data_IF_967335287171
#
_entry.id   IF_967335287171
#
_cell.length_a   1.000
_cell.length_b   1.000
_cell.length_c   1.000
_cell.angle_alpha   90.00
_cell.angle_beta   90.00
_cell.angle_gamma   90.00
#
_symmetry.space_group_name_H-M   'P 1'
#
loop_
_entity.id
_entity.type
_entity.pdbx_description
1 polymer ?
#
# COMPACT_ATOMS: atom_id res chain seq x y z
N UNK A 1 12.83 16.77 0.01
CA UNK A 1 11.92 15.87 -0.49
C UNK A 1 12.96 14.57 -0.96
N UNK A 2 13.05 13.45 -0.50
CA UNK A 2 13.86 11.94 -0.48
C UNK A 2 13.41 11.44 -2.12
N UNK A 3 13.90 11.58 -3.22
CA UNK A 3 14.19 11.10 -4.64
C UNK A 3 13.87 9.77 -4.23
N UNK A 4 12.59 9.30 -5.03
CA UNK A 4 12.08 8.38 -4.78
C UNK A 4 12.70 6.94 -5.65
N UNK A 5 13.20 7.29 -6.61
CA UNK A 5 14.13 6.88 -7.32
C UNK A 5 15.27 5.79 -5.82
N UNK A 6 15.93 6.74 -5.32
CA UNK A 6 16.73 6.54 -3.88
C UNK A 6 16.36 5.38 -2.79
N UNK A 7 14.57 5.73 -2.85
CA UNK A 7 13.81 5.13 -1.80
C UNK A 7 13.74 3.26 -2.37
N UNK A 8 13.33 3.61 -3.78
CA UNK A 8 13.27 2.20 -4.62
C UNK A 8 14.27 1.29 -4.84
N UNK A 9 15.59 1.74 -4.99
CA UNK A 9 16.38 1.08 -4.90
C UNK A 9 16.97 0.61 -3.95
N UNK A 10 16.91 1.57 -2.89
CA UNK A 10 17.12 0.86 -1.20
C UNK A 10 16.51 -0.43 -1.40
N UNK A 11 14.73 -0.13 -1.27
CA UNK A 11 13.91 -1.31 -0.93
C UNK A 11 14.49 -2.83 -1.85
N UNK A 12 14.89 -2.18 -3.41
CA UNK A 12 15.06 -3.17 -4.26
C UNK A 12 16.22 -4.04 -3.12
N UNK A 13 17.28 -3.69 -3.28
CA UNK A 13 18.54 -3.73 -2.58
C UNK A 13 18.22 -4.93 -1.37
N UNK A 14 17.51 -4.06 -0.32
CA UNK A 14 16.84 -4.79 1.09
C UNK A 14 15.96 -5.36 0.87
N UNK A 15 15.25 -6.13 -0.39
CA UNK A 15 14.17 -7.10 -0.53
C UNK A 15 15.25 -8.21 -0.74
N UNK A 16 16.38 -7.84 -2.35
CA UNK A 16 17.04 -9.25 -2.29
C UNK A 16 17.94 -9.39 -1.69
N UNK A 17 18.51 -8.38 -1.11
CA UNK A 17 19.12 -9.55 0.12
C UNK A 17 18.31 -10.38 1.24
N UNK A 18 17.04 -10.02 1.63
CA UNK A 18 16.51 -10.57 2.68
C UNK A 18 15.41 -11.75 2.06
N UNK A 19 15.66 -11.92 0.57
CA UNK A 19 15.14 -12.88 -0.03
C UNK A 19 16.62 -13.72 -0.50
N UNK A 20 17.49 -13.70 -0.36
CA UNK A 20 18.76 -14.84 -0.75
C UNK A 20 19.24 -15.03 0.89
N UNK A 21 18.71 -14.19 1.76
CA UNK A 21 19.12 -14.95 3.08
C UNK A 21 18.17 -15.94 3.37
N UNK A 22 16.73 -15.92 3.62
CA UNK A 22 15.83 -16.98 3.59
C UNK A 22 15.70 -18.29 2.22
N UNK A 23 16.69 -17.90 1.51
CA UNK A 23 16.61 -18.86 0.32
C UNK A 23 17.46 -19.65 0.89
N UNK A 24 18.91 -19.04 1.59
CA UNK A 24 20.07 -19.86 2.06
C UNK A 24 19.66 -20.30 3.28
N UNK A 25 18.72 -19.85 4.26
CA UNK A 25 17.99 -20.79 5.14
C UNK A 25 17.15 -21.81 5.00
N UNK A 26 16.76 -21.56 4.36
CA UNK A 26 15.90 -23.09 4.00
C UNK A 26 16.89 -24.27 3.19
N UNK A 27 17.61 -23.28 2.18
CA UNK A 27 18.37 -24.58 1.23
C UNK A 27 19.36 -25.38 2.90
N UNK A 28 20.00 -24.33 3.62
CA UNK A 28 20.23 -24.77 4.81
C UNK A 28 19.60 -26.06 5.58
N UNK A 29 18.13 -25.88 5.77
CA UNK A 29 17.27 -26.33 6.69
C UNK A 29 16.98 -28.03 5.81
N UNK A 30 16.31 -27.56 4.38
CA UNK A 30 16.54 -28.75 3.59
C UNK A 30 17.63 -29.88 3.68
N UNK A 31 18.81 -29.18 3.17
CA UNK A 31 20.48 -30.04 3.51
C UNK A 31 20.26 -30.66 4.64
N UNK A 32 19.84 -30.11 5.92
CA UNK A 32 20.34 -30.55 7.29
C UNK A 32 18.91 -31.88 7.67
N UNK A 33 17.31 -31.67 7.13
CA UNK A 33 16.34 -32.65 7.06
C UNK A 33 16.98 -34.10 5.86
N UNK A 34 17.18 -33.53 5.00
CA UNK A 34 17.91 -34.84 4.12
C UNK A 34 19.20 -35.65 3.87
N UNK A 35 19.70 -34.86 4.61
CA UNK A 35 21.05 -35.61 5.10
C UNK A 35 21.04 -36.82 6.11
N UNK A 36 21.65 -37.94 5.79
CA UNK A 36 21.84 -38.94 6.53
C UNK A 36 22.96 -38.81 8.25
N UNK A 37 21.77 -39.05 8.86
CA UNK A 37 23.05 -38.62 10.49
C UNK A 37 22.23 -38.55 11.56
N UNK A 38 22.63 -39.19 12.53
CA UNK A 38 22.31 -39.04 14.16
C UNK A 38 22.02 -37.02 14.04
N UNK A 39 20.81 -37.51 14.06
CA UNK A 39 20.16 -36.00 14.57
C UNK A 39 20.45 -35.49 15.79
N UNK A 40 20.63 -34.23 15.87
CA UNK A 40 20.39 -34.27 17.41
C UNK A 40 19.40 -33.34 17.93
N UNK A 41 18.83 -34.16 18.94
CA UNK A 41 17.65 -33.60 19.93
C UNK A 41 17.88 -32.00 19.97
N UNK A 42 16.88 -30.92 19.68
CA UNK A 42 16.80 -29.77 20.31
C UNK A 42 16.26 -29.63 21.56
N UNK A 43 17.51 -29.22 22.55
CA UNK A 43 16.65 -29.22 23.79
C UNK A 43 15.37 -28.12 23.86
N UNK A 44 14.40 -29.33 24.94
CA UNK A 44 13.12 -28.27 24.79
C UNK A 44 13.33 -26.61 25.11
N UNK A 45 14.03 -26.76 25.80
CA UNK A 45 14.22 -24.96 26.61
C UNK A 45 14.80 -24.25 25.76
N UNK A 46 15.58 -24.43 24.48
CA UNK A 46 16.25 -23.81 23.69
C UNK A 46 15.16 -23.48 22.44
N UNK A 47 14.22 -24.27 22.17
CA UNK A 47 13.34 -24.17 21.54
C UNK A 47 12.51 -23.24 21.15
N UNK A 48 11.97 -23.36 22.93
CA UNK A 48 10.87 -22.62 23.43
C UNK A 48 11.48 -20.97 23.92
N UNK A 49 12.32 -20.76 23.85
CA UNK A 49 13.21 -19.89 23.88
C UNK A 49 13.06 -19.09 22.71
N UNK A 50 13.83 -19.86 21.61
CA UNK A 50 13.39 -19.44 20.30
C UNK A 50 12.23 -19.09 19.87
N UNK A 51 10.89 -20.48 19.97
CA UNK A 51 9.69 -19.21 19.82
C UNK A 51 8.96 -17.96 20.62
N UNK A 52 9.65 -17.55 21.81
CA UNK A 52 9.21 -16.57 22.76
C UNK A 52 10.04 -15.64 22.20
N UNK A 53 11.05 -15.56 21.69
CA UNK A 53 12.28 -14.50 21.13
C UNK A 53 11.33 -13.98 19.42
N UNK A 54 10.63 -15.14 19.07
CA UNK A 54 9.96 -14.74 17.73
C UNK A 54 8.68 -14.41 18.30
N UNK A 55 7.98 -14.54 19.29
CA UNK A 55 6.59 -14.22 19.29
C UNK A 55 7.37 -12.30 19.87
N UNK A 56 8.07 -12.43 20.96
CA UNK A 56 8.97 -10.58 20.98
C UNK A 56 8.69 -10.23 19.87
N UNK A 57 9.73 -10.53 18.96
CA UNK A 57 10.00 -9.56 17.80
C UNK A 57 8.14 -9.41 17.12
N UNK A 58 7.39 -10.07 16.70
CA UNK A 58 6.37 -10.35 16.18
C UNK A 58 5.36 -9.34 16.89
N UNK A 59 5.06 -9.33 18.37
CA UNK A 59 4.74 -8.16 18.90
C UNK A 59 5.16 -7.13 18.81
N UNK A 60 6.63 -6.85 19.00
CA UNK A 60 7.15 -6.02 18.96
C UNK A 60 7.10 -5.20 17.63
N UNK A 61 7.46 -5.44 16.63
CA UNK A 61 6.96 -5.03 14.94
C UNK A 61 5.92 -4.58 15.00
N UNK A 62 4.87 -5.13 15.30
CA UNK A 62 3.21 -4.74 15.19
C UNK A 62 3.37 -3.48 15.85
N UNK A 63 3.41 -2.95 17.29
CA UNK A 63 3.00 -2.08 18.02
C UNK A 63 4.07 -0.92 17.68
N UNK A 64 5.29 -1.38 16.88
CA UNK A 64 6.36 -0.50 16.55
C UNK A 64 5.92 0.53 15.00
N UNK A 65 5.20 -0.90 14.28
CA UNK A 65 4.77 -0.58 12.69
C UNK A 65 2.90 0.45 13.68
N UNK A 66 2.02 0.07 14.37
CA UNK A 66 1.28 0.69 14.51
C UNK A 66 1.35 2.07 15.05
N UNK A 67 2.37 2.37 15.75
CA UNK A 67 2.29 3.64 16.15
C UNK A 67 3.53 4.88 15.10
N UNK A 68 4.29 4.04 14.44
CA UNK A 68 4.69 4.62 13.47
C UNK A 68 4.54 4.95 12.06
N UNK A 69 3.38 4.62 11.73
CA UNK A 69 2.44 4.91 10.54
C UNK A 69 1.43 5.94 10.65
N UNK A 70 2.55 7.27 9.49
CA UNK A 70 1.77 8.62 9.94
C UNK A 70 0.15 8.79 10.08
N UNK A 71 -0.22 7.94 8.38
CA UNK A 71 -1.96 7.73 8.06
C UNK A 71 -2.41 6.59 8.76
N UNK A 72 -2.24 6.48 10.19
CA UNK A 72 -2.65 4.70 10.84
C UNK A 72 -3.83 5.72 11.31
N UNK A 73 -3.66 7.19 11.57
CA UNK A 73 -5.13 7.62 12.95
C UNK A 73 -6.27 8.21 11.82
N UNK A 74 -5.64 8.56 10.16
CA UNK A 74 -6.77 9.19 9.47
C UNK A 74 -7.15 7.89 9.43
N UNK A 75 -7.30 7.11 9.14
CA UNK A 75 -7.41 5.70 8.40
C UNK A 75 -8.27 4.89 9.15
N UNK A 76 -8.00 4.97 10.28
CA UNK A 76 -8.86 4.23 11.61
C UNK A 76 -9.56 5.61 12.42
N UNK A 77 -9.74 6.45 12.33
CA UNK A 77 -10.86 7.28 12.42
C UNK A 77 -11.49 8.23 11.63
N UNK A 78 -11.90 8.41 10.21
CA UNK A 78 -11.77 8.14 9.15
C UNK A 78 -13.58 8.19 8.86
N UNK A 79 -13.97 8.07 9.62
CA UNK A 79 -15.82 8.15 9.88
C UNK A 79 -15.76 9.43 10.72
N UNK A 80 -14.90 9.61 11.30
CA UNK A 80 -15.33 10.92 12.81
C UNK A 80 -14.93 11.98 11.62
N UNK A 81 -13.53 11.93 10.72
CA UNK A 81 -12.75 13.19 10.58
C UNK A 81 -13.62 13.46 9.48
N UNK A 82 -14.13 15.20 9.73
CA UNK A 82 -14.71 16.16 8.63
C UNK A 82 -13.34 16.48 7.36
N UNK A 83 -13.74 15.80 6.28
CA UNK A 83 -12.88 16.64 5.13
C UNK A 83 -13.02 17.93 4.53
N UNK A 84 -12.26 18.30 4.43
CA UNK A 84 -12.06 19.79 4.21
C UNK A 84 -12.92 20.18 2.50
N UNK A 85 -12.57 18.84 1.61
CA UNK A 85 -12.79 18.90 0.68
C UNK A 85 -13.39 17.02 0.15
N UNK A 86 -14.15 17.02 -0.62
CA UNK A 86 -14.76 16.18 -1.14
C UNK A 86 -15.07 16.12 -2.54
N UNK A 87 -14.35 14.44 -3.30
CA UNK A 87 -14.86 14.44 -4.31
C UNK A 87 -15.43 13.02 -4.56
N UNK A 88 -16.70 12.95 -5.42
CA UNK A 88 -17.33 11.70 -5.31
C UNK A 88 -16.61 11.48 -7.17
N UNK A 89 -16.51 10.52 -7.11
CA UNK A 89 -15.87 9.66 -8.31
C UNK A 89 -16.75 8.13 -8.51
N UNK A 90 -16.98 8.05 -9.90
CA UNK A 90 -17.79 6.85 -10.41
C UNK A 90 -17.01 6.57 -11.16
N UNK A 91 -16.81 4.79 -10.87
CA UNK A 91 -16.74 3.95 -11.99
C UNK A 91 -16.93 2.84 -12.73
N UNK A 92 -16.87 3.01 -13.95
CA UNK A 92 -18.25 2.27 -14.57
C UNK A 92 -17.44 1.74 -15.83
N UNK A 93 -17.73 1.12 -17.02
CA UNK A 93 -17.54 0.28 -18.16
C UNK A 93 -16.02 0.64 -18.45
N UNK A 94 -14.95 0.53 -17.01
CA UNK A 94 -13.41 0.83 -17.21
C UNK A 94 -13.12 2.13 -17.66
N UNK A 95 -13.65 2.99 -17.16
CA UNK A 95 -13.60 4.46 -17.20
C UNK A 95 -13.88 5.22 -15.67
N UNK A 96 -13.30 5.94 -15.38
CA UNK A 96 -13.40 7.24 -14.00
C UNK A 96 -14.50 8.20 -14.97
N UNK A 97 -15.11 8.51 -13.69
CA UNK A 97 -15.98 9.40 -14.21
C UNK A 97 -15.89 10.49 -13.46
N UNK A 98 -15.01 11.69 -13.41
CA UNK A 98 -14.60 12.67 -12.29
C UNK A 98 -15.30 13.83 -12.25
N UNK A 99 -15.82 14.37 -11.12
CA UNK A 99 -16.68 15.97 -11.14
C UNK A 99 -16.22 16.56 -11.76
N UNK A 100 -14.90 16.85 -12.66
CA UNK A 100 -14.24 17.53 -13.50
C UNK A 100 -13.01 16.94 -14.15
N UNK A 101 -12.28 18.19 -15.14
CA UNK A 101 -11.48 17.50 -15.59
C UNK A 101 -10.16 17.24 -15.02
N UNK A 102 -9.82 17.99 -13.86
CA UNK A 102 -9.45 18.55 -13.18
C UNK A 102 -9.64 18.51 -11.74
N UNK A 103 -8.86 17.89 -10.25
CA UNK A 103 -9.02 17.72 -9.04
C UNK A 103 -7.96 18.72 -8.83
N UNK A 104 -8.27 20.15 -7.93
CA UNK A 104 -7.37 20.94 -7.47
C UNK A 104 -7.91 21.11 -5.66
N UNK A 105 -6.49 20.63 -5.42
CA UNK A 105 -6.22 20.55 -3.97
C UNK A 105 -5.54 21.67 -3.21
N UNK A 106 -5.52 21.98 -2.62
CA UNK A 106 -5.35 22.69 -1.84
C UNK A 106 -4.55 22.35 -0.68
N UNK A 107 -2.63 22.49 -0.74
CA UNK A 107 -1.58 21.49 0.49
C UNK A 107 -2.60 21.55 1.65
N UNK A 108 -2.23 20.31 1.91
CA UNK A 108 -2.51 20.27 3.82
C UNK A 108 -4.04 20.19 4.27
N UNK A 109 -5.14 20.53 3.05
CA UNK A 109 -6.34 19.93 3.21
C UNK A 109 -6.38 18.58 3.01
N UNK A 110 -7.72 18.34 4.22
CA UNK A 110 -7.89 16.59 4.24
C UNK A 110 -8.95 16.55 3.20
N UNK A 111 -8.64 15.61 2.00
CA UNK A 111 -8.90 15.63 1.34
C UNK A 111 -10.11 13.93 1.58
N UNK A 112 -11.17 14.13 1.06
CA UNK A 112 -12.25 12.58 1.17
C UNK A 112 -12.53 12.42 -0.55
N UNK A 113 -11.75 10.94 -1.32
CA UNK A 113 -12.28 10.57 -1.56
C UNK A 113 -13.35 9.86 -1.65
N UNK A 114 -14.47 9.57 -2.24
CA UNK A 114 -15.95 9.07 -2.30
C UNK A 114 -15.77 8.02 -3.71
N UNK A 115 -15.20 6.79 -4.06
CA UNK A 115 -15.77 6.00 -5.16
C UNK A 115 -16.56 5.22 -5.01
N UNK A 116 -17.07 5.50 -6.28
CA UNK A 116 -18.73 3.72 -6.35
C UNK A 116 -17.58 3.19 -7.80
N UNK A 117 -18.06 1.80 -7.82
CA UNK A 117 -18.23 1.29 -8.77
C UNK A 117 -19.53 1.07 -8.94
N UNK A 118 -20.03 1.35 -10.00
CA UNK A 118 -21.11 0.31 -10.93
C UNK A 118 -21.27 -0.79 -11.32
N UNK A 119 -20.20 -1.49 -11.74
CA UNK A 119 -20.31 -2.87 -12.30
C UNK A 119 -19.46 -3.73 -12.10
N UNK A 120 -18.08 -3.56 -11.92
CA UNK A 120 -16.63 -4.30 -11.31
C UNK A 120 -16.18 -4.00 -10.49
N UNK A 121 -15.48 -4.45 -9.71
CA UNK A 121 -14.28 -4.17 -8.73
C UNK A 121 -13.22 -3.84 -9.72
N UNK A 122 -12.65 -2.32 -9.35
CA UNK A 122 -11.68 -1.31 -9.64
C UNK A 122 -10.61 -1.39 -8.39
N UNK A 123 -9.42 -0.68 -9.01
CA UNK A 123 -8.62 0.28 -8.23
C UNK A 123 -8.86 1.71 -8.24
N UNK A 124 -8.48 2.14 -7.40
CA UNK A 124 -8.36 3.96 -7.48
C UNK A 124 -7.10 3.70 -6.88
N UNK A 125 -6.22 4.06 -7.63
CA UNK A 125 -4.75 4.98 -6.90
C UNK A 125 -4.68 5.85 -8.14
N UNK A 126 -3.71 7.28 -6.73
CA UNK A 126 -3.02 7.91 -6.98
C UNK A 126 -1.60 8.03 -6.95
N UNK A 127 -1.48 8.22 -8.24
CA UNK A 127 0.26 8.33 -8.67
C UNK A 127 1.00 9.23 -8.79
N UNK A 128 2.33 9.78 -8.67
CA UNK A 128 2.80 10.66 -8.82
C UNK A 128 3.80 10.80 -10.20
N UNK A 129 4.22 11.67 -10.70
CA UNK A 129 4.92 11.57 -12.11
C UNK A 129 5.81 10.66 -12.97
N UNK A 130 6.39 10.53 -11.71
CA UNK A 130 7.66 8.87 -10.95
C UNK A 130 7.25 8.15 -11.76
N UNK A 131 5.56 7.62 -11.77
CA UNK A 131 5.47 6.19 -11.53
C UNK A 131 4.94 5.78 -10.04
N UNK A 132 5.26 6.34 -8.74
CA UNK A 132 5.45 6.40 -7.90
C UNK A 132 3.84 6.00 -7.23
N UNK A 133 3.37 4.82 -6.31
CA UNK A 133 2.04 5.13 -6.03
C UNK A 133 2.11 5.96 -4.27
N UNK A 134 1.15 6.57 -4.38
CA UNK A 134 1.11 7.53 -3.49
C UNK A 134 -0.07 6.73 -2.21
N UNK A 135 -0.81 6.22 -2.70
CA UNK A 135 -2.08 5.39 -1.95
C UNK A 135 -2.61 4.61 -2.86
N UNK A 136 -3.75 3.90 -2.71
CA UNK A 136 -4.49 2.75 -3.55
C UNK A 136 -6.22 2.14 -2.86
N UNK A 137 -7.14 1.91 -3.10
CA UNK A 137 -7.68 1.48 -2.64
C UNK A 137 -8.59 0.37 -3.33
N UNK A 138 -9.68 -0.55 -2.78
CA UNK A 138 -10.24 -1.28 -3.50
C UNK A 138 -11.55 -1.03 -3.60
N UNK A 139 -12.05 -0.77 -4.62
CA UNK A 139 -13.58 0.09 -5.05
C UNK A 139 -14.22 -1.63 -5.74
N UNK A 140 -15.40 -1.88 -4.80
CA UNK A 140 -16.32 -2.82 -4.78
C UNK A 140 -17.46 -2.50 -5.52
N UNK A 141 -18.33 -3.10 -6.05
CA UNK A 141 -19.66 -2.21 -6.75
C UNK A 141 -20.78 -2.52 -5.53
N UNK A 142 -21.55 -2.16 -4.94
CA UNK A 142 -22.53 -2.14 -3.49
C UNK A 142 -22.05 -1.59 -2.56
N UNK A 143 -20.80 -1.24 -2.40
CA UNK A 143 -19.85 -0.69 -0.96
C UNK A 143 -19.98 0.83 -0.99
N UNK A 144 -19.71 1.30 0.07
CA UNK A 144 -19.32 2.89 0.68
C UNK A 144 -17.54 2.12 0.56
N UNK A 145 -17.20 3.32 -0.65
CA UNK A 145 -15.26 3.18 -1.02
C UNK A 145 -15.21 4.83 -0.66
N UNK A 146 -14.38 4.90 0.52
CA UNK A 146 -13.72 6.06 0.52
C UNK A 146 -12.73 6.15 1.04
N UNK A 147 -11.92 6.96 0.87
CA UNK A 147 -10.13 7.20 1.36
C UNK A 147 -9.96 8.54 1.85
N UNK A 148 -9.30 8.73 2.90
CA UNK A 148 -9.09 10.13 3.63
C UNK A 148 -7.37 10.32 3.27
N UNK A 149 -7.09 11.81 2.31
CA UNK A 149 -5.54 11.87 2.24
C UNK A 149 -5.11 13.17 2.77
N UNK A 150 -3.99 13.43 2.89
CA UNK A 150 -3.65 14.70 2.89
C UNK A 150 -2.33 15.01 2.23
N UNK A 151 -2.08 15.88 1.43
CA UNK A 151 -1.11 15.78 0.29
C UNK A 151 0.04 17.14 0.90
N UNK A 152 1.02 17.21 1.30
CA UNK A 152 2.07 17.44 1.63
C UNK A 152 3.02 18.54 0.87
N UNK A 153 2.34 18.47 -0.84
CA UNK A 153 3.68 19.27 -1.47
C UNK A 153 2.78 19.26 -2.60
N UNK A 154 3.01 20.80 -3.27
CA UNK A 154 1.94 20.74 -4.46
C UNK A 154 2.93 20.30 -5.39
N UNK A 155 1.83 19.28 -6.37
CA UNK A 155 2.71 18.08 -7.38
C UNK A 155 1.16 18.03 -8.58
N UNK A 156 1.64 17.41 -9.62
CA UNK A 156 0.14 17.12 -10.41
C UNK A 156 0.59 15.04 -10.49
N UNK A 157 -0.73 14.60 -10.10
CA UNK A 157 -1.09 12.96 -9.88
C UNK A 157 -2.21 12.97 -11.12
N UNK A 158 -1.14 11.67 -11.50
CA UNK A 158 -2.29 10.62 -12.06
C UNK A 158 -3.45 9.53 -11.03
N UNK A 159 -4.37 9.67 -11.80
CA UNK A 159 -5.68 8.34 -11.42
C UNK A 159 -5.31 6.89 -12.39
N UNK A 160 -5.04 5.95 -11.61
CA UNK A 160 -4.78 4.62 -12.27
C UNK A 160 -5.60 3.47 -11.31
N UNK A 161 -6.57 2.52 -12.07
CA UNK A 161 -6.71 1.10 -12.02
C UNK A 161 -5.67 0.44 -11.31
N UNK A 162 -5.74 -0.07 -10.40
CA UNK A 162 -4.86 -0.92 -9.38
C UNK A 162 -5.01 -2.55 -9.17
N UNK A 163 -6.32 -2.73 -9.84
CA UNK A 163 -7.16 -3.85 -9.58
C UNK A 163 -7.16 -4.63 -11.11
N UNK A 164 -6.81 -5.82 -11.14
CA UNK A 164 -7.25 -6.54 -12.63
C UNK A 164 -8.90 -6.50 -12.96
N UNK A 165 -9.75 -5.79 -13.53
CA UNK A 165 -10.62 -5.73 -14.10
C UNK A 165 -11.18 -5.93 -15.56
N UNK A 166 -10.18 -7.07 -16.31
CA UNK A 166 -9.97 -7.68 -17.39
C UNK A 166 -9.14 -6.88 -18.52
N UNK A 167 -8.89 -7.21 -19.70
CA UNK A 167 -7.92 -6.77 -20.71
C UNK A 167 -8.16 -5.04 -20.56
N UNK A 168 -9.45 -4.82 -20.82
CA UNK A 168 -9.20 -3.29 -20.72
C UNK A 168 -9.06 -2.25 -19.27
N UNK A 169 -9.03 -2.73 -17.92
CA UNK A 169 -8.82 -2.45 -16.70
C UNK A 169 -7.28 -1.88 -17.18
N UNK A 170 -6.34 -1.83 -17.92
CA UNK A 170 -4.62 -1.71 -18.35
C UNK A 170 -4.95 -0.43 -19.01
N UNK A 171 -6.05 0.19 -19.43
CA UNK A 171 -6.11 1.28 -20.23
C UNK A 171 -6.85 2.19 -18.86
N UNK A 172 -7.04 2.64 -17.99
CA UNK A 172 -7.67 2.96 -17.13
C UNK A 172 -6.85 3.83 -16.01
N UNK A 173 -6.49 4.70 -17.07
CA UNK A 173 -5.46 6.09 -16.52
C UNK A 173 -5.82 7.23 -16.71
N UNK A 174 -6.10 7.93 -15.96
CA UNK A 174 -6.60 9.50 -16.38
C UNK A 174 -4.85 10.37 -15.72
N UNK A 175 -4.04 11.05 -16.84
CA UNK A 175 -3.14 11.49 -16.68
C UNK A 175 -3.63 13.18 -16.12
N UNK A 176 -2.59 13.95 -15.27
CA UNK A 176 -2.66 15.08 -14.69
C UNK A 176 -4.30 15.28 -13.98
N UNK A 177 -4.91 14.49 -13.47
CA UNK A 177 -6.04 14.69 -12.59
C UNK A 177 -6.01 15.38 -11.30
N UNK A 178 -5.31 14.60 -10.77
CA UNK A 178 -5.18 15.60 -9.45
C UNK A 178 -4.13 16.66 -9.43
N UNK A 179 -4.56 18.26 -9.16
CA UNK A 179 -3.39 19.27 -8.93
C UNK A 179 -3.61 19.69 -7.94
N UNK A 180 -2.30 19.53 -6.80
CA UNK A 180 -1.94 20.43 -6.00
C UNK A 180 -0.85 21.44 -5.77
N UNK A 181 -1.69 22.64 -5.05
CA UNK A 181 -1.76 23.56 -5.40
C UNK A 181 -1.05 24.13 -3.57
N UNK A 182 -0.61 24.94 -4.00
CA UNK A 182 0.16 26.20 -2.38
C UNK A 182 -1.19 26.43 -1.78
#
# INVERSE_FOLDING_TARGET
MIDSNIVLTGQTVAYTFYVLAIMALMGWFAYKVTRDGSGKVVKPAIFYSFVGFLVVIGVSLHIVTHETIPWKAMDLNRAEIKADKEFHITMENHEFQLPSSKLTITKNEIVRFNVESKDLTYGFGIFRNDNTMVFQMQVVPGHINDILWQFDHPAIYSIRSTEYSGPKGINMIVRDAVEVVD
#
